data_IF_600526374026
#
_entry.id   IF_600526374026
#
_cell.length_a   1.000
_cell.length_b   1.000
_cell.length_c   1.000
_cell.angle_alpha   90.00
_cell.angle_beta   90.00
_cell.angle_gamma   90.00
#
_symmetry.space_group_name_H-M   'P 1'
#
loop_
_entity.id
_entity.type
_entity.pdbx_description
1 polymer ?
#
# COMPACT_ATOMS: atom_id res chain seq x y z
N UNK A 1 6.99 -19.10 -27.91
CA UNK A 1 7.14 -18.83 -26.39
C UNK A 1 6.84 -17.14 -26.89
N UNK A 2 6.49 -16.38 -26.61
CA UNK A 2 6.28 -15.01 -26.91
C UNK A 2 6.36 -14.32 -25.45
N UNK A 3 7.89 -13.55 -25.04
CA UNK A 3 8.17 -12.53 -23.98
C UNK A 3 7.79 -11.40 -24.12
N UNK A 4 7.17 -10.71 -22.95
CA UNK A 4 7.15 -9.33 -22.83
C UNK A 4 7.98 -8.74 -22.08
N UNK A 5 8.68 -8.19 -22.44
CA UNK A 5 9.49 -7.84 -20.96
C UNK A 5 9.42 -5.69 -21.04
N UNK A 6 9.02 -5.62 -19.65
CA UNK A 6 9.07 -4.13 -20.01
C UNK A 6 7.94 -3.77 -18.15
N UNK A 7 7.71 -2.15 -18.43
CA UNK A 7 7.02 -1.79 -16.73
C UNK A 7 5.31 -1.83 -17.51
N UNK A 8 4.95 -2.62 -17.32
CA UNK A 8 3.50 -2.98 -17.97
C UNK A 8 2.97 -2.44 -17.00
N UNK A 9 1.50 -2.43 -16.81
CA UNK A 9 0.47 -2.12 -15.65
C UNK A 9 0.07 -3.60 -15.80
N UNK A 10 -1.00 -3.91 -14.84
CA UNK A 10 -1.79 -5.58 -15.04
C UNK A 10 -2.58 -5.23 -15.97
N UNK A 11 -3.66 -4.01 -16.01
CA UNK A 11 -4.54 -3.93 -16.87
C UNK A 11 -4.06 -3.74 -18.00
N UNK A 12 -2.68 -3.22 -18.76
CA UNK A 12 -2.11 -3.30 -20.51
C UNK A 12 -1.91 -4.78 -20.48
N UNK A 13 -1.44 -6.12 -19.61
CA UNK A 13 -1.35 -7.17 -19.86
C UNK A 13 -2.31 -7.67 -20.23
N UNK A 14 -3.61 -7.82 -19.00
CA UNK A 14 -4.82 -8.17 -19.09
C UNK A 14 -5.29 -7.55 -21.04
N UNK A 15 -4.90 -6.60 -21.53
CA UNK A 15 -5.39 -6.39 -22.21
C UNK A 15 -5.15 -7.34 -23.34
N UNK A 16 -3.46 -6.80 -23.71
CA UNK A 16 -3.07 -7.28 -24.94
C UNK A 16 -3.43 -8.86 -24.84
N UNK A 17 -3.61 -9.73 -24.09
CA UNK A 17 -3.44 -10.99 -23.26
C UNK A 17 -5.03 -10.94 -24.30
N UNK A 18 -5.75 -10.64 -23.57
CA UNK A 18 -7.24 -10.65 -24.03
C UNK A 18 -7.81 -10.49 -25.76
N UNK A 19 -6.87 -9.56 -25.95
CA UNK A 19 -7.08 -8.51 -27.35
C UNK A 19 -6.58 -9.70 -28.76
N UNK A 20 -5.47 -10.57 -27.99
CA UNK A 20 -4.60 -11.62 -28.60
C UNK A 20 -5.36 -12.91 -28.47
N UNK A 21 -6.17 -13.36 -28.06
CA UNK A 21 -7.68 -14.42 -27.54
C UNK A 21 -6.40 -15.45 -26.96
N UNK A 22 -5.64 -15.18 -26.07
CA UNK A 22 -4.68 -15.84 -25.25
C UNK A 22 -4.83 -17.12 -24.81
N UNK A 23 -5.00 -18.12 -25.12
CA UNK A 23 -5.16 -19.11 -23.85
C UNK A 23 -3.71 -19.95 -23.89
N UNK A 24 -3.35 -20.59 -22.70
CA UNK A 24 -2.01 -21.18 -22.31
C UNK A 24 -1.46 -21.03 -21.29
N UNK A 25 -0.44 -21.53 -20.97
CA UNK A 25 0.65 -21.08 -19.69
C UNK A 25 0.95 -19.67 -19.90
N UNK A 26 0.84 -19.00 -19.10
CA UNK A 26 1.43 -17.68 -18.65
C UNK A 26 2.20 -17.71 -17.33
N UNK A 27 3.48 -17.37 -17.54
CA UNK A 27 4.54 -17.10 -16.63
C UNK A 27 4.72 -15.12 -16.21
N UNK A 28 4.39 -15.02 -15.01
CA UNK A 28 4.41 -13.99 -14.56
C UNK A 28 5.77 -13.18 -13.51
N UNK A 29 7.03 -12.87 -14.28
CA UNK A 29 7.78 -12.13 -13.10
C UNK A 29 7.87 -10.94 -13.00
N UNK A 30 8.62 -10.99 -11.83
CA UNK A 30 8.15 -9.60 -11.00
C UNK A 30 9.86 -9.25 -9.97
N UNK A 31 10.43 -8.61 -9.81
CA UNK A 31 11.79 -8.31 -9.48
C UNK A 31 11.30 -7.65 -8.18
N UNK A 32 12.35 -7.90 -7.01
CA UNK A 32 12.70 -6.80 -6.00
C UNK A 32 14.09 -6.88 -5.31
N UNK A 33 14.27 -5.75 -5.16
CA UNK A 33 15.92 -5.65 -4.14
C UNK A 33 15.43 -5.62 -3.14
N UNK A 34 16.59 -6.23 -1.87
CA UNK A 34 16.85 -6.53 -0.44
C UNK A 34 18.04 -6.53 -0.23
N UNK A 35 18.59 -5.44 1.20
CA UNK A 35 19.69 -5.12 0.97
C UNK A 35 20.01 -6.31 2.24
N UNK A 36 19.28 -6.83 2.70
CA UNK A 36 19.68 -8.21 3.48
C UNK A 36 18.60 -9.39 3.25
N UNK A 37 18.48 -10.98 3.57
CA UNK A 37 17.76 -11.77 3.24
C UNK A 37 16.68 -11.53 4.24
N UNK A 38 15.37 -11.83 3.69
CA UNK A 38 13.99 -11.97 4.24
C UNK A 38 13.76 -13.08 4.75
N UNK A 39 13.24 -13.69 5.57
CA UNK A 39 12.67 -14.87 6.03
C UNK A 39 10.63 -14.80 6.39
N UNK A 40 10.62 -16.03 5.91
CA UNK A 40 8.96 -15.53 6.34
C UNK A 40 7.70 -14.80 5.73
N UNK A 41 8.97 -14.72 4.27
CA UNK A 41 7.95 -13.96 3.24
C UNK A 41 6.43 -14.71 2.27
N UNK A 42 5.56 -13.91 2.36
CA UNK A 42 4.65 -14.26 1.17
C UNK A 42 4.08 -13.30 0.25
N UNK A 43 3.84 -14.14 -0.62
CA UNK A 43 2.74 -13.58 -1.47
C UNK A 43 1.00 -13.30 -1.27
N UNK A 44 0.77 -12.28 -1.20
CA UNK A 44 -0.76 -12.18 -1.47
C UNK A 44 -1.38 -12.19 -3.17
N UNK A 45 -1.76 -12.61 -3.82
CA UNK A 45 -2.41 -12.79 -5.22
C UNK A 45 -4.29 -12.95 -4.98
N UNK A 46 -4.92 -12.65 -6.31
CA UNK A 46 -6.14 -13.25 -6.75
C UNK A 46 -5.98 -14.49 -6.93
N UNK A 47 -6.92 -15.71 -7.27
CA UNK A 47 -7.02 -16.83 -7.93
C UNK A 47 -5.89 -17.66 -7.84
N UNK A 48 -5.39 -17.78 -6.36
CA UNK A 48 -3.99 -18.84 -6.18
C UNK A 48 -4.40 -19.87 -6.70
N UNK A 49 -5.84 -20.65 -6.30
CA UNK A 49 -5.65 -22.14 -7.01
C UNK A 49 -5.10 -22.27 -8.32
N UNK A 50 -4.75 -23.04 -8.62
CA UNK A 50 -4.05 -23.49 -9.52
C UNK A 50 -2.48 -22.85 -9.82
N UNK A 51 -2.05 -21.98 -9.41
CA UNK A 51 -0.93 -21.12 -9.50
C UNK A 51 0.09 -21.92 -9.13
N UNK A 52 1.30 -21.91 -9.19
CA UNK A 52 2.79 -22.00 -9.02
C UNK A 52 3.43 -21.36 -8.31
N UNK A 53 3.90 -20.77 -7.67
CA UNK A 53 4.84 -19.78 -7.00
C UNK A 53 5.83 -20.40 -6.77
N UNK A 54 7.01 -19.27 -7.23
CA UNK A 54 8.56 -19.47 -7.17
C UNK A 54 8.77 -18.25 -6.50
N UNK A 55 10.19 -18.26 -5.36
CA UNK A 55 11.17 -17.24 -5.20
C UNK A 55 12.23 -17.75 -5.51
N UNK A 56 13.19 -17.00 -6.48
CA UNK A 56 14.63 -17.31 -6.92
C UNK A 56 14.51 -18.82 -6.83
N UNK A 57 13.73 -19.14 -8.16
CA UNK A 57 13.50 -20.45 -8.52
C UNK A 57 13.23 -21.65 -7.57
N UNK A 58 13.18 -21.40 -6.38
CA UNK A 58 12.64 -22.29 -5.56
C UNK A 58 10.78 -22.36 -5.37
N UNK A 59 10.54 -23.42 -5.37
CA UNK A 59 8.90 -23.63 -5.24
C UNK A 59 8.02 -23.55 -4.06
N UNK A 60 6.98 -22.54 -3.74
CA UNK A 60 6.82 -22.45 -2.53
C UNK A 60 5.73 -23.24 -3.03
N UNK A 61 5.27 -23.93 -1.65
CA UNK A 61 4.05 -24.90 -1.26
C UNK A 61 3.06 -24.25 -1.98
N UNK A 62 1.70 -25.18 -2.36
CA UNK A 62 0.42 -25.01 -2.78
C UNK A 62 0.04 -24.39 -2.31
N UNK A 63 -1.09 -22.92 -2.89
CA UNK A 63 -2.00 -22.67 -1.48
C UNK A 63 -3.08 -23.65 -0.81
N UNK A 64 -3.03 -23.13 0.34
CA UNK A 64 -4.14 -24.18 1.66
C UNK A 64 -5.51 -24.09 1.17
N UNK A 65 -5.97 -23.16 0.01
CA UNK A 65 -6.98 -22.74 0.35
C UNK A 65 -8.14 -22.42 1.44
N UNK A 66 -7.55 -21.72 2.18
CA UNK A 66 -7.73 -20.99 3.46
C UNK A 66 -6.85 -19.68 3.93
N UNK A 67 -5.71 -19.74 3.79
CA UNK A 67 -4.87 -18.82 3.69
C UNK A 67 -5.21 -17.37 3.38
N UNK A 68 -5.62 -16.00 3.79
CA UNK A 68 -5.75 -14.75 3.00
C UNK A 68 -4.91 -13.90 3.67
N UNK A 69 -4.82 -13.02 2.98
CA UNK A 69 -4.79 -11.33 3.61
C UNK A 69 -5.36 -10.51 3.61
N UNK A 70 -5.97 -9.90 4.33
CA UNK A 70 -7.15 -8.81 4.87
C UNK A 70 -8.23 -9.16 3.97
N UNK A 71 -8.82 -9.48 2.79
CA UNK A 71 -9.77 -9.80 2.58
C UNK A 71 -9.79 -11.39 1.61
N UNK A 72 -10.62 -12.00 1.74
CA UNK A 72 -10.74 -13.80 0.89
C UNK A 72 -10.17 -13.77 -0.40
N UNK A 73 -10.55 -12.78 -1.10
CA UNK A 73 -9.88 -12.94 -2.58
C UNK A 73 -8.59 -12.67 -2.60
N UNK A 74 -7.85 -12.00 -1.56
CA UNK A 74 -6.19 -11.78 -1.32
C UNK A 74 -5.64 -13.31 -0.83
N UNK A 75 -5.85 -13.95 -1.83
CA UNK A 75 -4.63 -15.59 -1.25
C UNK A 75 -3.59 -15.40 -0.97
N UNK A 76 -3.31 -15.91 0.45
CA UNK A 76 -1.65 -15.60 0.70
C UNK A 76 -1.01 -17.02 0.66
N UNK A 77 0.12 -17.06 0.18
CA UNK A 77 1.06 -18.04 -0.02
C UNK A 77 2.61 -17.85 0.50
N UNK A 78 2.81 -18.99 1.42
CA UNK A 78 4.23 -18.62 1.91
C UNK A 78 5.10 -19.24 1.07
N UNK A 79 6.01 -17.70 0.88
CA UNK A 79 7.36 -18.29 -0.36
C UNK A 79 8.27 -18.92 0.61
N UNK A 80 9.34 -19.66 0.21
CA UNK A 80 10.69 -20.07 0.77
C UNK A 80 11.86 -19.54 0.75
N UNK A 81 12.23 -19.80 1.93
CA UNK A 81 13.32 -18.50 2.90
C UNK A 81 14.50 -18.67 2.10
N UNK A 82 14.44 -18.03 0.55
CA UNK A 82 15.57 -18.02 -0.04
C UNK A 82 15.76 -16.50 -0.55
N UNK A 83 15.33 -15.83 0.25
CA UNK A 83 15.26 -14.52 -0.31
C UNK A 83 16.94 -13.73 -0.01
N UNK A 84 17.74 -13.01 -1.38
CA UNK A 84 18.97 -13.03 -1.04
C UNK A 84 18.97 -11.40 -1.06
N UNK A 85 20.48 -11.32 -0.48
CA UNK A 85 20.82 -10.07 -1.07
C UNK A 85 20.73 -8.98 -2.11
N UNK A 86 20.78 -8.10 -2.19
CA UNK A 86 20.39 -7.32 -4.48
C UNK A 86 18.95 -8.15 -5.03
N UNK A 87 18.60 -8.23 -5.96
CA UNK A 87 18.05 -8.45 -7.05
C UNK A 87 17.23 -9.94 -6.27
N UNK A 88 16.08 -10.05 -5.95
CA UNK A 88 15.01 -11.30 -6.24
C UNK A 88 14.18 -11.44 -7.15
N UNK A 89 14.04 -12.66 -7.63
CA UNK A 89 12.42 -12.81 -8.65
C UNK A 89 11.70 -13.30 -8.09
N UNK A 90 10.80 -13.16 -8.36
CA UNK A 90 9.12 -13.76 -7.72
C UNK A 90 8.59 -14.62 -9.24
N UNK A 91 8.13 -15.67 -9.52
CA UNK A 91 7.56 -15.70 -10.99
C UNK A 91 6.73 -16.63 -10.16
N UNK A 92 4.94 -16.46 -11.11
CA UNK A 92 3.61 -16.41 -10.51
C UNK A 92 3.84 -17.56 -12.04
N UNK A 93 3.30 -18.89 -12.03
CA UNK A 93 2.80 -20.00 -13.42
C UNK A 93 1.39 -20.40 -12.94
N UNK A 94 0.77 -19.89 -14.29
CA UNK A 94 -0.58 -19.95 -14.16
C UNK A 94 -1.57 -20.60 -15.95
N UNK A 95 -2.27 -21.01 -15.89
CA UNK A 95 -2.97 -21.27 -16.87
C UNK A 95 -4.10 -20.01 -17.41
N UNK A 96 -3.89 -19.27 -18.14
CA UNK A 96 -4.71 -18.08 -18.55
C UNK A 96 -5.74 -18.35 -19.74
N UNK A 97 -6.72 -17.92 -19.68
CA UNK A 97 -7.91 -17.85 -20.39
C UNK A 97 -8.58 -16.34 -20.14
N UNK A 98 -8.77 -15.82 -21.51
CA UNK A 98 -8.96 -14.06 -21.46
C UNK A 98 -10.30 -14.23 -20.89
N UNK A 99 -10.80 -12.96 -20.34
CA UNK A 99 -11.99 -12.96 -19.95
C UNK A 99 -13.08 -13.07 -21.13
N UNK A 100 -14.30 -13.70 -21.13
CA UNK A 100 -14.85 -13.87 -22.32
C UNK A 100 -15.69 -12.34 -22.65
N UNK A 101 -15.69 -12.16 -23.71
CA UNK A 101 -16.27 -11.31 -24.45
C UNK A 101 -17.85 -10.93 -24.27
N UNK A 102 -18.50 -11.39 -22.92
CA UNK A 102 -19.78 -11.02 -23.14
C UNK A 102 -20.40 -9.56 -23.54
N UNK A 103 -21.20 -10.06 -24.65
CA UNK A 103 -22.30 -8.56 -24.81
C UNK A 103 -22.98 -8.49 -23.70
N UNK A 104 -22.69 -7.06 -22.68
CA UNK A 104 -23.13 -6.95 -21.64
C UNK A 104 -24.31 -6.58 -21.34
N UNK A 105 -25.19 -7.25 -20.91
CA UNK A 105 -25.99 -7.01 -19.71
C UNK A 105 -25.75 -6.56 -18.23
N UNK A 106 -25.78 -5.35 -17.49
CA UNK A 106 -25.38 -5.35 -16.38
C UNK A 106 -25.10 -6.57 -15.52
N UNK A 107 -26.42 -7.33 -15.53
CA UNK A 107 -26.69 -8.67 -15.32
C UNK A 107 -25.80 -9.43 -15.22
N UNK A 108 -24.91 -9.54 -16.88
CA UNK A 108 -24.14 -10.73 -16.91
C UNK A 108 -22.18 -10.23 -16.96
N UNK A 109 -22.45 -9.27 -16.04
CA UNK A 109 -20.88 -9.16 -15.24
C UNK A 109 -20.92 -9.82 -14.18
N UNK A 110 -21.52 -10.33 -13.64
CA UNK A 110 -21.97 -11.13 -12.81
C UNK A 110 -22.04 -12.63 -12.52
N UNK A 111 -22.65 -12.92 -13.66
CA UNK A 111 -23.00 -14.43 -13.59
C UNK A 111 -22.07 -15.48 -15.00
N UNK A 112 -21.53 -14.49 -15.68
CA UNK A 112 -20.53 -15.10 -16.80
C UNK A 112 -18.87 -15.06 -16.99
N UNK A 113 -18.30 -13.90 -16.40
CA UNK A 113 -16.86 -14.22 -15.93
C UNK A 113 -16.54 -15.28 -16.06
N UNK A 114 -16.21 -15.66 -17.39
CA UNK A 114 -15.06 -17.52 -17.45
C UNK A 114 -13.94 -16.99 -17.99
N UNK A 115 -12.70 -16.96 -16.93
CA UNK A 115 -11.76 -16.53 -17.53
C UNK A 115 -10.44 -15.93 -16.11
N UNK A 116 -9.68 -15.73 -16.29
CA UNK A 116 -8.57 -15.21 -15.09
C UNK A 116 -8.14 -13.93 -15.69
N UNK A 117 -8.71 -12.96 -14.66
CA UNK A 117 -8.01 -11.76 -14.31
C UNK A 117 -6.59 -11.37 -14.02
N UNK A 118 -6.02 -10.96 -14.07
CA UNK A 118 -4.35 -10.79 -13.79
C UNK A 118 -4.57 -9.12 -12.87
N UNK A 119 -4.57 -9.51 -11.49
CA UNK A 119 -4.44 -8.69 -10.45
C UNK A 119 -2.75 -8.52 -10.03
N UNK A 120 -3.03 -6.95 -9.31
CA UNK A 120 -1.81 -6.65 -8.22
C UNK A 120 -1.73 -7.94 -7.66
N UNK A 121 0.08 -8.21 -7.36
CA UNK A 121 0.36 -8.58 -5.84
C UNK A 121 0.93 -7.94 -5.52
N UNK A 122 0.91 -8.67 -3.98
CA UNK A 122 1.71 -7.92 -2.60
C UNK A 122 2.33 -8.83 -2.22
N UNK A 123 3.75 -8.39 -1.92
CA UNK A 123 5.15 -8.87 -1.39
C UNK A 123 4.47 -8.74 0.38
N UNK A 124 4.42 -9.71 1.30
CA UNK A 124 4.21 -9.43 2.45
C UNK A 124 5.05 -9.91 3.02
N UNK A 125 5.92 -9.13 4.15
CA UNK A 125 6.57 -9.96 5.64
C UNK A 125 7.13 -8.38 6.57
N UNK A 126 8.13 -8.74 7.11
CA UNK A 126 8.57 -8.05 8.16
C UNK A 126 9.78 -6.90 7.75
N UNK A 127 9.17 -5.83 6.96
CA UNK A 127 10.27 -5.36 6.58
C UNK A 127 9.86 -4.08 5.78
N UNK A 128 10.62 -3.21 5.62
CA UNK A 128 10.23 -1.28 5.40
C UNK A 128 11.00 -1.42 4.16
N UNK A 129 10.08 -0.56 3.08
CA UNK A 129 10.60 -0.28 1.80
C UNK A 129 10.66 0.89 1.86
N UNK A 130 12.01 1.35 1.09
CA UNK A 130 12.58 2.65 1.04
C UNK A 130 12.96 2.58 -0.77
N UNK A 131 12.83 4.27 -0.89
CA UNK A 131 12.85 4.52 -2.44
C UNK A 131 13.58 6.21 -2.11
N UNK A 132 13.73 6.61 -2.89
CA UNK A 132 14.00 8.22 -3.25
C UNK A 132 12.66 8.76 -3.28
N UNK A 133 12.62 9.72 -2.19
CA UNK A 133 11.16 10.68 -2.77
C UNK A 133 11.15 12.01 -2.50
N UNK A 134 10.51 12.78 -3.18
CA UNK A 134 10.52 14.60 -3.33
C UNK A 134 9.41 14.61 -3.13
N UNK A 135 8.87 16.02 -2.72
CA UNK A 135 7.49 16.56 -2.31
C UNK A 135 7.01 17.12 -3.78
N UNK A 136 5.84 17.04 -3.70
CA UNK A 136 4.75 17.24 -4.81
C UNK A 136 3.99 18.68 -4.13
N UNK A 137 3.52 19.09 -5.40
CA UNK A 137 3.18 20.28 -5.18
C UNK A 137 1.52 20.53 -4.49
N UNK A 138 1.08 19.48 -4.84
CA UNK A 138 -0.05 19.01 -3.65
C UNK A 138 0.35 18.51 -2.49
N UNK A 139 1.38 18.33 -1.89
CA UNK A 139 1.84 17.51 -0.78
C UNK A 139 1.73 16.41 0.07
N UNK A 140 1.47 15.40 -1.35
CA UNK A 140 2.08 14.34 -1.36
C UNK A 140 3.62 13.66 -1.74
N UNK A 141 3.94 13.12 -1.57
CA UNK A 141 5.38 12.40 -1.82
C UNK A 141 5.49 11.55 -3.18
N UNK A 142 6.36 12.20 -3.97
CA UNK A 142 6.84 11.16 -5.23
C UNK A 142 8.07 10.26 -5.34
N UNK A 143 7.97 9.20 -4.84
CA UNK A 143 9.11 8.36 -5.32
C UNK A 143 9.66 7.78 -6.60
N UNK A 144 11.10 7.59 -6.81
CA UNK A 144 11.50 6.84 -7.89
C UNK A 144 10.63 5.59 -7.62
N UNK A 145 10.77 4.83 -8.61
CA UNK A 145 10.46 3.27 -9.07
C UNK A 145 11.50 2.44 -8.34
N UNK A 146 12.53 2.98 -8.10
CA UNK A 146 13.65 2.17 -7.75
C UNK A 146 13.42 1.13 -6.12
N UNK A 147 12.52 0.70 -5.63
CA UNK A 147 12.29 0.05 -4.46
C UNK A 147 12.82 -1.07 -3.82
N UNK A 148 13.71 -0.44 -2.93
CA UNK A 148 14.65 -1.61 -1.77
C UNK A 148 14.24 -1.96 -0.57
N UNK A 149 13.65 -2.88 -0.24
CA UNK A 149 13.62 -3.77 1.44
C UNK A 149 14.99 -3.25 2.14
N UNK A 150 14.33 -2.90 3.56
CA UNK A 150 15.30 -2.95 4.26
C UNK A 150 14.60 -3.48 5.31
N UNK A 151 15.23 -3.09 6.89
CA UNK A 151 14.96 -3.15 8.05
C UNK A 151 13.88 -1.80 8.16
N UNK A 152 12.91 -1.71 8.92
CA UNK A 152 11.92 -0.65 9.32
C UNK A 152 12.82 0.51 10.29
N UNK A 153 12.79 1.42 10.22
CA UNK A 153 13.69 2.41 11.05
C UNK A 153 12.48 3.27 12.03
N UNK A 154 12.89 2.89 12.74
CA UNK A 154 11.98 3.06 14.50
C UNK A 154 11.99 4.54 14.21
N UNK A 155 10.55 4.93 14.56
CA UNK A 155 10.55 6.39 14.92
C UNK A 155 9.09 6.49 15.72
N UNK A 156 9.26 7.38 16.27
CA UNK A 156 7.92 7.94 17.28
C UNK A 156 6.85 9.34 16.36
N UNK A 157 7.86 10.04 15.62
CA UNK A 157 7.35 11.12 14.87
C UNK A 157 7.58 11.47 13.65
N UNK A 158 7.14 12.40 12.84
CA UNK A 158 7.75 12.92 11.50
C UNK A 158 7.05 11.52 10.48
N UNK A 159 7.56 11.97 9.27
CA UNK A 159 7.30 11.14 8.01
C UNK A 159 7.38 9.38 8.03
N UNK A 160 6.25 8.98 8.52
CA UNK A 160 6.13 7.13 8.22
C UNK A 160 6.97 6.83 6.75
N UNK A 161 6.25 7.21 5.79
CA UNK A 161 6.34 6.41 4.57
C UNK A 161 8.05 6.52 4.42
N UNK A 162 8.85 7.69 4.80
CA UNK A 162 10.19 7.61 4.03
C UNK A 162 11.01 6.76 4.99
N UNK A 163 9.86 6.01 6.32
CA UNK A 163 10.89 4.99 7.30
C UNK A 163 10.71 3.92 6.89
N UNK A 164 9.91 3.31 6.05
CA UNK A 164 9.93 1.86 5.37
C UNK A 164 8.41 1.82 5.00
N UNK A 165 7.43 2.50 5.22
CA UNK A 165 6.18 2.43 5.11
C UNK A 165 5.13 3.18 4.38
N UNK A 166 6.32 3.63 2.84
CA UNK A 166 5.43 4.00 2.07
C UNK A 166 4.09 2.88 1.39
N UNK A 167 4.21 1.83 1.30
CA UNK A 167 2.98 1.07 0.92
C UNK A 167 2.66 0.30 1.97
N UNK A 168 2.57 0.95 3.14
CA UNK A 168 1.77 0.45 4.01
C UNK A 168 0.36 0.65 4.44
N UNK A 169 -0.45 -0.40 4.45
CA UNK A 169 -2.25 0.31 4.98
C UNK A 169 -2.21 -0.26 6.74
N UNK A 170 -3.02 0.51 7.35
CA UNK A 170 -3.26 -0.34 8.47
C UNK A 170 -3.08 0.41 9.76
N UNK A 171 -3.37 0.26 11.33
CA UNK A 171 -2.33 0.76 12.37
C UNK A 171 -1.27 0.42 12.84
N UNK A 172 -0.39 1.98 12.65
CA UNK A 172 0.61 1.62 13.60
C UNK A 172 0.62 2.19 15.25
N UNK A 173 1.23 1.68 16.20
CA UNK A 173 1.10 2.10 17.26
C UNK A 173 2.69 2.68 17.50
N UNK A 174 2.59 3.72 18.07
CA UNK A 174 3.69 4.82 18.60
C UNK A 174 3.24 4.95 19.99
N UNK A 175 4.41 4.68 20.55
CA UNK A 175 4.53 4.54 22.27
C UNK A 175 5.94 5.66 23.03
N UNK A 176 5.45 5.88 23.31
CA UNK A 176 6.52 6.94 24.19
C UNK A 176 6.26 7.51 25.70
N UNK A 177 7.39 7.10 26.69
CA UNK A 177 7.21 7.18 28.18
C UNK A 177 7.02 8.66 28.52
N UNK A 178 6.66 9.36 29.11
CA UNK A 178 7.29 10.88 29.45
C UNK A 178 6.69 10.73 31.38
N UNK A 179 7.40 12.10 31.96
CA UNK A 179 7.27 11.95 33.24
C UNK A 179 6.87 13.50 33.87
N UNK A 180 6.24 13.28 34.81
CA UNK A 180 5.24 14.30 35.59
C UNK A 180 5.64 14.79 36.90
N UNK A 181 6.24 15.87 36.97
CA UNK A 181 6.46 16.02 38.22
C UNK A 181 5.99 16.58 39.19
N UNK A 182 4.73 17.25 38.57
CA UNK A 182 3.73 18.17 39.81
C UNK A 182 3.59 17.28 40.66
N UNK A 183 3.05 17.84 41.67
CA UNK A 183 2.33 17.11 42.90
C UNK A 183 0.88 17.59 42.45
N UNK A 184 -0.04 18.38 41.91
CA UNK A 184 -1.13 18.08 41.40
C UNK A 184 -1.09 18.44 39.95
N UNK A 185 -2.52 17.77 39.33
CA UNK A 185 -2.62 18.34 38.11
C UNK A 185 -3.70 18.66 37.88
N UNK A 186 -4.24 19.59 37.34
CA UNK A 186 -5.13 20.55 37.25
C UNK A 186 -6.00 20.52 35.57
N UNK A 187 -5.25 20.42 34.82
CA UNK A 187 -5.36 20.23 33.05
C UNK A 187 -4.11 19.54 32.69
N UNK A 188 -4.08 18.85 31.39
CA UNK A 188 -3.03 18.31 30.86
C UNK A 188 -3.66 18.52 29.31
N UNK A 189 -3.15 18.41 28.35
CA UNK A 189 -3.98 18.69 26.94
C UNK A 189 -2.31 17.93 26.58
N UNK A 190 -2.79 17.04 25.12
CA UNK A 190 -2.01 17.03 24.20
C UNK A 190 -2.24 17.39 22.73
N UNK A 191 -0.89 17.88 22.23
CA UNK A 191 -1.35 18.16 21.09
C UNK A 191 -0.44 17.70 19.81
N UNK A 192 -1.29 17.60 18.59
CA UNK A 192 -0.63 16.83 18.14
C UNK A 192 -0.21 17.61 16.33
N UNK A 193 1.14 18.07 16.15
CA UNK A 193 1.23 18.79 15.01
C UNK A 193 0.59 18.36 13.76
N UNK A 194 1.73 18.47 12.28
CA UNK A 194 0.74 17.74 11.55
C UNK A 194 0.47 16.56 11.14
N UNK A 195 -1.09 16.25 11.41
CA UNK A 195 -1.56 15.05 10.88
C UNK A 195 -1.77 14.05 9.71
N UNK A 196 -1.19 13.21 9.37
CA UNK A 196 -1.33 12.65 7.85
C UNK A 196 -1.68 11.11 8.31
N UNK A 197 -3.13 10.67 8.94
CA UNK A 197 -3.95 10.00 8.62
C UNK A 197 -5.39 9.45 8.87
N UNK A 198 -6.19 8.40 8.94
CA UNK A 198 -7.76 8.81 8.93
C UNK A 198 -8.21 8.96 10.64
N UNK A 199 -7.44 8.39 11.30
CA UNK A 199 -7.53 8.55 12.89
C UNK A 199 -6.26 8.24 13.79
N UNK A 200 -7.02 8.84 14.33
CA UNK A 200 -4.59 8.41 15.63
C UNK A 200 -6.18 8.40 16.75
N UNK A 201 -6.05 6.99 17.12
CA UNK A 201 -6.67 6.79 19.15
C UNK A 201 -5.55 7.08 20.13
N UNK A 202 -5.75 7.99 21.38
CA UNK A 202 -4.64 8.36 21.83
C UNK A 202 -5.22 8.05 22.97
N UNK A 203 -4.18 6.92 23.82
CA UNK A 203 -4.04 6.15 24.95
C UNK A 203 -3.59 7.00 25.87
N UNK A 204 -3.45 6.96 27.29
CA UNK A 204 -2.46 7.43 28.49
C UNK A 204 -2.85 6.63 29.25
N UNK A 205 -1.89 6.08 29.89
CA UNK A 205 -1.71 4.78 30.54
C UNK A 205 -2.46 3.47 30.52
N UNK A 206 -3.01 3.31 29.37
CA UNK A 206 -3.99 2.37 28.91
C UNK A 206 -5.56 3.17 28.63
N UNK A 207 -5.42 4.23 28.97
CA UNK A 207 -7.24 5.01 29.11
C UNK A 207 -7.27 5.65 27.79
N UNK A 208 -8.61 4.93 27.04
CA UNK A 208 -8.65 6.19 26.29
C UNK A 208 -9.15 7.47 26.13
N UNK A 209 -8.21 8.21 25.83
CA UNK A 209 -8.74 9.75 25.41
C UNK A 209 -9.52 10.20 24.30
N UNK A 210 -9.35 9.93 23.91
CA UNK A 210 -9.80 10.72 22.48
C UNK A 210 -9.55 9.45 21.06
N UNK A 211 -10.40 9.62 20.05
CA UNK A 211 -10.73 9.06 18.80
C UNK A 211 -10.49 10.63 18.06
N UNK A 212 -9.12 10.78 17.48
CA UNK A 212 -8.79 11.95 16.33
C UNK A 212 -8.90 11.83 15.08
N UNK A 213 -9.72 12.61 14.56
CA UNK A 213 -10.02 12.45 12.62
C UNK A 213 -9.99 13.86 12.15
N UNK A 214 -10.04 15.20 12.97
CA UNK A 214 -10.66 16.04 11.98
C UNK A 214 -9.71 17.46 13.31
N UNK A 215 -9.24 18.50 13.12
CA UNK A 215 -8.83 19.55 13.25
C UNK A 215 -9.96 20.04 14.15
N UNK A 216 -9.74 20.95 15.35
CA UNK A 216 -8.39 20.16 16.37
C UNK A 216 -7.65 19.56 16.51
N UNK A 217 -6.43 19.23 16.35
CA UNK A 217 -5.49 18.07 16.88
C UNK A 217 -5.40 18.06 18.56
N UNK A 218 -5.59 18.31 19.13
CA UNK A 218 -5.64 19.05 20.79
C UNK A 218 -6.63 17.89 21.58
N UNK A 219 -6.24 17.17 22.43
CA UNK A 219 -6.83 16.48 23.03
C UNK A 219 -6.66 16.82 24.51
N UNK A 220 -7.96 16.64 25.58
CA UNK A 220 -7.31 16.72 27.08
C UNK A 220 -7.30 15.03 28.05
N UNK A 221 -6.06 15.13 28.24
CA UNK A 221 -5.83 13.97 29.00
C UNK A 221 -5.61 13.95 30.46
N UNK A 222 -6.27 14.74 31.23
CA UNK A 222 -6.13 15.26 32.14
C UNK A 222 -6.66 14.03 33.28
N UNK A 223 -7.39 13.39 32.69
CA UNK A 223 -7.92 12.17 33.39
C UNK A 223 -7.24 11.11 33.61
N UNK A 224 -6.28 10.45 32.65
CA UNK A 224 -5.05 9.91 32.35
C UNK A 224 -4.43 9.86 32.62
N UNK A 225 -3.47 11.41 33.37
CA UNK A 225 -2.02 11.73 33.28
C UNK A 225 -1.91 11.53 35.07
N UNK A 226 -1.03 10.69 35.31
CA UNK A 226 -1.06 11.01 36.51
C UNK A 226 0.60 12.02 37.49
N UNK A 227 1.22 11.68 38.09
CA UNK A 227 2.34 12.32 38.85
C UNK A 227 3.18 11.02 38.60
N UNK A 228 4.46 11.17 38.08
CA UNK A 228 5.27 10.20 37.99
C UNK A 228 5.39 9.67 36.73
N UNK A 229 6.29 8.47 36.28
CA UNK A 229 5.95 7.78 34.83
C UNK A 229 4.94 7.45 34.46
N UNK A 230 4.67 8.08 32.84
CA UNK A 230 3.32 8.14 32.29
C UNK A 230 3.89 7.04 31.12
N UNK A 231 2.87 6.76 30.25
CA UNK A 231 3.01 5.70 29.07
C UNK A 231 1.48 6.44 27.98
N UNK A 232 2.38 7.23 26.89
CA UNK A 232 1.66 7.49 25.61
C UNK A 232 1.47 6.82 24.89
N UNK A 233 0.61 5.64 24.52
CA UNK A 233 0.68 5.22 22.96
C UNK A 233 -0.80 6.30 22.17
N UNK A 234 -0.17 6.50 20.89
CA UNK A 234 -0.71 6.66 19.72
C UNK A 234 -1.31 5.85 18.88
N UNK A 235 -2.36 5.17 18.47
CA UNK A 235 -2.39 4.30 16.80
C UNK A 235 -3.02 4.74 16.00
N UNK A 236 -2.27 5.56 15.24
CA UNK A 236 -2.47 6.11 14.01
C UNK A 236 -2.52 4.69 12.89
N UNK A 237 -3.38 5.21 12.29
CA UNK A 237 -4.07 4.72 11.04
C UNK A 237 -4.27 5.26 9.53
N UNK A 238 -4.28 5.03 8.68
CA UNK A 238 -4.31 5.32 7.05
C UNK A 238 -5.56 4.38 6.70
N UNK A 239 -5.66 5.03 5.14
CA UNK A 239 -6.41 4.07 4.22
C UNK A 239 -5.69 3.33 3.41
N UNK A 240 -6.52 2.26 2.49
CA UNK A 240 -5.69 1.42 1.72
C UNK A 240 -5.07 1.85 0.23
N UNK A 241 -5.14 3.52 0.65
CA UNK A 241 -4.32 4.52 -0.56
C UNK A 241 -2.88 4.08 -1.07
N UNK A 242 -2.25 3.55 0.21
CA UNK A 242 -0.60 2.99 -0.01
C UNK A 242 -0.32 1.73 -1.40
N UNK A 243 -1.37 1.19 -0.89
CA UNK A 243 -1.31 -0.32 -1.83
C UNK A 243 -2.31 -0.24 -2.81
N UNK A 244 -3.40 0.95 -3.06
CA UNK A 244 -4.18 0.42 -3.89
C UNK A 244 -4.39 1.54 -5.33
N UNK A 245 -3.43 2.39 -5.01
CA UNK A 245 -2.72 3.68 -5.77
C UNK A 245 -4.30 4.55 -6.00
N UNK A 246 -4.15 5.35 -6.77
CA UNK A 246 -3.60 5.63 -8.12
C UNK A 246 -2.30 5.91 -8.15
N UNK A 247 -0.44 5.61 -8.14
CA UNK A 247 0.24 6.05 -8.73
C UNK A 247 1.56 6.90 -9.00
N UNK A 248 0.87 6.69 -10.38
CA UNK A 248 1.55 7.30 -11.59
C UNK A 248 1.24 8.12 -12.56
N UNK A 249 0.28 9.01 -11.39
CA UNK A 249 0.06 10.29 -12.03
C UNK A 249 1.19 11.80 -12.00
N UNK A 250 1.23 12.39 -12.94
CA UNK A 250 1.92 13.02 -13.18
C UNK A 250 2.29 14.37 -12.02
N UNK A 251 1.04 14.94 -11.75
CA UNK A 251 0.53 16.26 -11.06
C UNK A 251 0.40 15.45 -9.91
N UNK A 252 0.75 14.21 -9.37
CA UNK A 252 0.51 13.93 -8.07
C UNK A 252 -0.64 13.65 -7.51
N UNK A 253 -1.39 13.63 -5.74
CA UNK A 253 -2.19 13.24 -5.61
C UNK A 253 -3.50 14.10 -6.12
N UNK A 254 -4.75 13.65 -5.77
CA UNK A 254 -5.83 14.43 -6.36
C UNK A 254 -6.30 15.28 -4.81
N UNK A 255 -6.23 16.71 -5.47
CA UNK A 255 -6.32 17.77 -4.44
C UNK A 255 -8.04 17.71 -3.86
N UNK A 256 -8.97 17.10 -4.37
CA UNK A 256 -10.61 17.14 -4.62
C UNK A 256 -11.10 15.52 -4.75
N UNK A 257 -11.96 15.54 -3.84
CA UNK A 257 -12.45 14.06 -3.42
C UNK A 257 -13.66 14.19 -4.72
N UNK A 258 -13.95 14.83 -5.20
CA UNK A 258 -15.00 15.08 -6.33
C UNK A 258 -14.52 15.15 -7.71
N UNK A 259 -14.10 13.80 -8.14
CA UNK A 259 -13.95 13.35 -9.30
C UNK A 259 -15.62 13.73 -9.85
N UNK A 260 -15.71 14.87 -10.18
CA UNK A 260 -16.95 15.16 -10.98
C UNK A 260 -16.90 14.05 -12.41
N UNK A 261 -18.11 13.88 -12.77
CA UNK A 261 -18.03 13.38 -14.19
C UNK A 261 -17.87 15.07 -14.51
N UNK A 262 -16.67 14.28 -15.40
CA UNK A 262 -15.90 15.26 -16.51
C UNK A 262 -14.76 15.18 -16.30
N UNK A 263 -13.93 15.40 -15.24
CA UNK A 263 -12.39 15.77 -15.26
C UNK A 263 -11.81 14.23 -15.75
N UNK A 264 -11.29 14.75 -16.84
CA UNK A 264 -10.39 13.52 -17.19
C UNK A 264 -8.93 12.68 -16.51
N UNK A 265 -8.85 13.61 -15.88
CA UNK A 265 -7.80 13.12 -14.87
C UNK A 265 -8.02 12.03 -13.82
N UNK A 266 -9.29 11.61 -13.34
CA UNK A 266 -10.11 11.56 -12.00
C UNK A 266 -10.60 9.82 -12.32
N UNK A 267 -10.83 9.65 -14.03
CA UNK A 267 -11.63 8.36 -14.43
C UNK A 267 -10.60 7.49 -14.79
N UNK A 268 -10.47 6.52 -13.41
CA UNK A 268 -10.04 5.61 -13.60
C UNK A 268 -10.42 4.15 -14.05
N UNK A 269 -11.27 4.18 -15.54
CA UNK A 269 -11.97 3.50 -16.25
C UNK A 269 -11.05 3.43 -17.32
N UNK A 270 -10.06 4.43 -17.46
CA UNK A 270 -9.36 3.86 -18.52
C UNK A 270 -10.06 5.03 -19.90
N UNK A 271 -11.01 5.69 -19.44
CA UNK A 271 -11.62 6.57 -20.61
C UNK A 271 -10.72 7.75 -20.81
N UNK A 272 -10.33 8.56 -20.04
CA UNK A 272 -9.81 9.64 -19.62
C UNK A 272 -8.59 9.03 -20.30
N UNK A 273 -7.53 7.94 -19.70
CA UNK A 273 -6.48 7.92 -20.15
C UNK A 273 -6.26 7.32 -21.76
N UNK A 274 -7.21 7.81 -22.72
CA UNK A 274 -7.43 7.36 -24.09
C UNK A 274 -7.38 6.34 -24.02
N UNK A 275 -7.95 5.82 -25.40
CA UNK A 275 -8.20 4.33 -25.75
C UNK A 275 -7.28 3.60 -25.76
N UNK A 276 -5.76 3.80 -26.24
CA UNK A 276 -5.01 3.49 -26.61
C UNK A 276 -3.37 3.94 -25.51
N UNK A 277 -3.55 3.85 -24.10
CA UNK A 277 -2.57 4.01 -23.60
C UNK A 277 -2.43 2.30 -23.08
N UNK A 278 -2.64 1.36 -22.99
CA UNK A 278 -2.37 0.27 -22.72
C UNK A 278 -1.68 -0.32 -24.00
N UNK A 279 -1.91 0.24 -25.16
CA UNK A 279 -1.06 -0.58 -26.23
C UNK A 279 0.24 0.44 -26.45
N UNK A 280 0.66 1.24 -25.64
CA UNK A 280 1.89 1.76 -26.15
C UNK A 280 2.75 1.31 -24.81
N UNK A 281 4.07 1.07 -25.73
CA UNK A 281 5.30 0.66 -24.49
C UNK A 281 6.05 2.57 -24.00
N UNK A 282 5.06 3.41 -24.47
CA UNK A 282 5.60 5.02 -24.03
C UNK A 282 4.04 5.42 -24.28
N UNK A 283 4.18 5.25 -22.67
CA UNK A 283 3.27 6.26 -22.61
C UNK A 283 3.32 7.76 -22.26
N UNK A 284 1.77 8.19 -23.28
CA UNK A 284 2.03 9.81 -22.76
C UNK A 284 3.08 10.64 -21.28
N UNK A 285 3.81 11.29 -21.53
CA UNK A 285 4.04 11.95 -20.31
C UNK A 285 3.70 12.76 -19.31
N UNK A 286 2.43 13.40 -19.92
CA UNK A 286 1.13 14.05 -19.53
C UNK A 286 0.18 13.62 -18.62
N UNK A 287 0.16 12.18 -18.81
CA UNK A 287 -0.94 11.47 -18.11
C UNK A 287 -0.04 10.04 -16.85
N UNK A 288 1.01 9.83 -17.72
CA UNK A 288 2.02 9.12 -16.71
C UNK A 288 3.61 9.23 -16.60
N UNK A 289 3.64 8.77 -15.48
CA UNK A 289 4.68 9.08 -14.66
C UNK A 289 5.23 7.46 -14.35
N UNK A 290 7.06 7.22 -14.54
CA UNK A 290 7.24 6.30 -13.82
C UNK A 290 7.47 6.38 -12.43
N UNK A 291 7.53 7.37 -11.63
CA UNK A 291 7.47 7.89 -10.37
C UNK A 291 6.29 6.87 -9.43
N UNK A 292 6.24 6.78 -8.27
CA UNK A 292 4.86 6.28 -7.74
C UNK A 292 4.90 7.87 -6.59
N UNK A 293 3.46 7.91 -6.61
CA UNK A 293 3.14 9.18 -5.27
C UNK A 293 2.01 8.76 -4.72
N UNK A 294 2.45 8.67 -3.39
CA UNK A 294 1.90 8.13 -2.68
C UNK A 294 1.51 9.60 -1.46
N UNK A 295 0.07 9.01 -0.56
CA UNK A 295 0.38 10.30 0.30
C UNK A 295 1.07 9.89 1.62
N UNK A 296 1.46 11.00 2.54
CA UNK A 296 1.81 11.22 3.62
C UNK A 296 0.93 10.30 4.51
N UNK A 297 2.19 9.86 5.41
CA UNK A 297 1.48 8.98 6.98
C UNK A 297 2.32 9.36 8.33
N UNK A 298 1.89 9.88 9.21
CA UNK A 298 3.11 9.96 9.89
C UNK A 298 2.02 11.28 11.04
N UNK A 299 2.57 11.59 11.57
CA UNK A 299 2.32 12.68 12.78
C UNK A 299 3.99 13.56 13.13
N UNK A 300 3.51 15.13 13.05
CA UNK A 300 4.18 15.94 13.29
C UNK A 300 4.75 15.94 14.70
N UNK A 301 5.55 17.04 15.17
CA UNK A 301 5.59 17.11 17.11
C UNK A 301 4.35 17.02 17.64
N UNK A 302 4.84 16.11 19.09
CA UNK A 302 3.86 15.79 20.07
C UNK A 302 4.00 16.66 21.06
N UNK A 303 2.82 17.40 21.67
CA UNK A 303 3.23 18.36 22.99
C UNK A 303 1.93 17.86 24.04
N UNK A 304 3.08 17.81 25.14
CA UNK A 304 1.84 17.90 26.63
C UNK A 304 1.73 18.94 27.35
N UNK A 305 1.19 19.33 27.56
CA UNK A 305 1.24 20.97 28.81
C UNK A 305 0.24 20.48 29.53
N UNK A 306 0.77 20.92 30.49
CA UNK A 306 0.44 20.10 31.75
C UNK A 306 0.02 21.54 32.60
N UNK A 307 -0.51 21.71 33.70
CA UNK A 307 -0.77 23.13 34.50
C UNK A 307 -1.94 22.78 35.78
#
# INVERSE_FOLDING_TARGET
MSEFEGDYTVLAINRILTDADYHGKLVQKFTFNAKRPFTGLSLALEDALGCEVYLNGEKAKSYDGKSYYFAKAFCKIKLPDTCLIGKNVIEVHRNFVPLSKAKSSITSLFETQRGVELESMYLLGDFGVYSVAEPTMNGSLRYSKDFVLDDEKKSITGELTSRGFVFYCGTVSLKKSFKVDFASINQAQLIIGDFHGCVAQINVNGINCADMYKPPYTVDITSAVKCGENELEILLTNTLRPILGPYHRPKGEVGECWGGYGDPDLSWTGSALGADWYKSTSVDSSIWTDSYNQVRFGIGEVKIIIS
#
